data_IF_129916793132
#
_entry.id   IF_129916793132
#
_cell.length_a   1.000
_cell.length_b   1.000
_cell.length_c   1.000
_cell.angle_alpha   90.00
_cell.angle_beta   90.00
_cell.angle_gamma   90.00
#
_symmetry.space_group_name_H-M   'P 1'
#
loop_
_entity.id
_entity.type
_entity.pdbx_description
1 polymer ?
#
# COMPACT_ATOMS: atom_id res chain seq x y z
N UNK A 1 -18.16 23.93 5.00
CA UNK A 1 -18.40 23.67 6.50
C UNK A 1 -17.15 22.31 6.57
N UNK A 2 -16.28 22.59 7.28
CA UNK A 2 -15.29 21.42 7.59
C UNK A 2 -15.94 20.68 8.94
N UNK A 3 -16.50 19.51 8.16
CA UNK A 3 -16.85 18.24 9.45
C UNK A 3 -15.30 17.94 9.97
N UNK A 4 -14.94 18.04 10.78
CA UNK A 4 -14.04 17.70 12.05
C UNK A 4 -14.32 16.54 11.97
N UNK A 5 -13.67 15.66 11.94
CA UNK A 5 -13.98 13.49 12.20
C UNK A 5 -13.77 14.11 13.71
N UNK A 6 -14.96 13.65 14.71
CA UNK A 6 -15.23 13.45 16.19
C UNK A 6 -14.58 11.99 16.14
N UNK A 7 -13.04 12.24 17.23
CA UNK A 7 -12.39 10.91 17.30
C UNK A 7 -13.58 10.18 17.95
N UNK A 8 -14.66 10.48 19.16
CA UNK A 8 -15.42 9.24 19.30
C UNK A 8 -16.12 8.89 18.97
N UNK A 9 -16.47 9.30 17.15
CA UNK A 9 -17.26 8.70 16.35
C UNK A 9 -17.09 7.42 16.04
N UNK A 10 -15.29 7.80 15.51
CA UNK A 10 -14.67 7.00 15.36
C UNK A 10 -14.34 5.58 16.06
N UNK A 11 -14.14 6.04 17.13
CA UNK A 11 -13.86 5.11 18.18
C UNK A 11 -15.11 4.15 18.56
N UNK A 12 -16.77 4.47 18.54
CA UNK A 12 -17.93 3.87 18.41
C UNK A 12 -18.03 3.32 17.12
N UNK A 13 -17.57 3.52 16.22
CA UNK A 13 -17.59 2.91 15.14
C UNK A 13 -16.62 1.53 15.25
N UNK A 14 -15.10 1.71 15.54
CA UNK A 14 -14.22 0.89 15.84
C UNK A 14 -14.98 -0.18 17.22
N UNK A 15 -15.85 0.00 18.01
CA UNK A 15 -16.01 -0.83 18.97
C UNK A 15 -17.47 -1.41 18.49
N UNK A 16 -18.18 -0.89 17.81
CA UNK A 16 -19.50 -1.25 17.28
C UNK A 16 -18.64 -2.40 15.78
N UNK A 17 -17.90 -1.92 15.17
CA UNK A 17 -17.37 -3.17 14.31
C UNK A 17 -16.81 -4.10 15.23
N UNK A 18 -15.86 -4.14 15.93
CA UNK A 18 -15.39 -5.27 16.71
C UNK A 18 -16.45 -6.29 17.31
N UNK A 19 -17.44 -5.42 17.83
CA UNK A 19 -18.62 -6.62 18.96
C UNK A 19 -19.56 -7.31 17.98
N UNK A 20 -19.46 -6.98 16.38
CA UNK A 20 -20.32 -7.66 15.93
C UNK A 20 -19.93 -8.87 15.50
N UNK A 21 -20.58 -9.97 15.18
CA UNK A 21 -20.30 -11.45 14.68
C UNK A 21 -20.89 -12.16 13.63
N UNK A 22 -19.66 -11.56 12.69
CA UNK A 22 -20.42 -12.32 11.03
C UNK A 22 -20.32 -13.96 11.04
N UNK A 23 -21.74 -14.19 10.65
CA UNK A 23 -21.68 -16.04 10.66
C UNK A 23 -21.08 -16.74 9.47
N UNK A 24 -20.20 -15.44 8.53
CA UNK A 24 -19.56 -16.22 7.03
C UNK A 24 -18.23 -14.56 6.61
N UNK A 25 -17.23 -15.14 6.34
CA UNK A 25 -16.66 -13.98 5.66
C UNK A 25 -16.78 -13.23 4.91
N UNK A 26 -17.75 -13.62 3.84
CA UNK A 26 -18.41 -12.49 2.98
C UNK A 26 -19.41 -12.10 3.95
N UNK A 27 -19.95 -12.24 4.51
CA UNK A 27 -20.88 -11.23 5.39
C UNK A 27 -19.51 -10.15 6.09
N UNK A 28 -18.73 -10.71 6.82
CA UNK A 28 -18.33 -9.51 7.15
C UNK A 28 -17.83 -8.75 6.58
N UNK A 29 -17.10 -8.98 4.84
CA UNK A 29 -16.18 -8.06 3.74
C UNK A 29 -18.11 -7.59 3.25
N UNK A 30 -18.95 -7.64 3.35
CA UNK A 30 -20.25 -6.28 2.81
C UNK A 30 -20.24 -5.99 3.86
N UNK A 31 -20.09 -6.11 5.31
CA UNK A 31 -20.33 -5.38 6.20
C UNK A 31 -19.43 -4.28 6.28
N UNK A 32 -17.95 -4.74 6.47
CA UNK A 32 -17.45 -3.32 6.41
C UNK A 32 -16.91 -2.78 5.07
N UNK A 33 -17.58 -2.98 3.86
CA UNK A 33 -17.18 -2.60 3.08
C UNK A 33 -18.56 -1.06 2.60
N UNK A 34 -19.57 -1.49 3.30
CA UNK A 34 -20.69 -0.70 3.53
C UNK A 34 -20.47 0.44 4.83
N UNK A 35 -19.63 -0.01 5.75
CA UNK A 35 -19.84 0.82 6.94
C UNK A 35 -17.97 1.42 6.77
N UNK A 36 -17.30 0.89 5.55
CA UNK A 36 -15.85 1.62 5.97
C UNK A 36 -16.25 3.12 6.14
N UNK A 37 -15.15 3.80 6.98
CA UNK A 37 -15.48 5.28 7.35
C UNK A 37 -14.70 5.73 5.78
N UNK A 38 -15.25 7.13 5.47
CA UNK A 38 -15.08 8.02 4.16
C UNK A 38 -13.43 7.74 4.29
N UNK A 39 -12.31 7.96 3.85
CA UNK A 39 -11.30 7.72 4.06
C UNK A 39 -11.00 9.65 3.81
N UNK A 40 -10.89 10.14 4.93
CA UNK A 40 -10.45 11.60 5.03
C UNK A 40 -8.86 11.52 5.81
N UNK A 41 -8.31 12.63 5.22
CA UNK A 41 -7.07 12.95 5.10
C UNK A 41 -6.60 13.94 6.15
N UNK A 42 -5.96 12.94 7.40
CA UNK A 42 -6.33 13.43 8.36
C UNK A 42 -4.73 14.32 8.46
N UNK A 43 -3.76 13.87 7.71
CA UNK A 43 -2.31 14.63 7.44
C UNK A 43 -1.88 14.15 6.04
N UNK A 44 -0.76 15.65 5.47
CA UNK A 44 -0.61 15.03 4.57
C UNK A 44 0.89 13.82 4.36
N UNK A 45 1.27 13.85 5.49
CA UNK A 45 2.26 13.32 5.20
C UNK A 45 2.47 11.69 6.90
N UNK A 46 2.71 10.55 6.58
CA UNK A 46 2.48 9.50 7.93
C UNK A 46 3.60 8.89 7.83
N UNK A 47 4.51 8.85 8.94
CA UNK A 47 5.83 8.04 8.70
C UNK A 47 5.09 6.56 9.68
N UNK A 48 5.17 5.38 9.04
CA UNK A 48 4.92 3.97 9.46
C UNK A 48 5.80 3.31 9.66
N UNK A 49 5.97 2.63 11.05
CA UNK A 49 6.99 1.43 11.09
C UNK A 49 6.58 0.36 11.10
N UNK A 50 6.98 -0.44 10.10
CA UNK A 50 6.32 -1.97 9.91
C UNK A 50 7.72 -3.28 10.07
N UNK A 51 7.21 -3.89 10.84
CA UNK A 51 8.08 -5.11 11.36
C UNK A 51 9.55 -4.63 12.51
N UNK A 52 8.49 -4.39 13.45
CA UNK A 52 10.21 -4.16 14.78
C UNK A 52 10.89 -5.07 14.89
N UNK A 53 11.12 -6.35 13.88
CA UNK A 53 12.60 -6.75 13.73
C UNK A 53 13.71 -6.20 12.59
N UNK A 54 12.27 -6.22 11.34
CA UNK A 54 13.24 -5.62 10.76
C UNK A 54 13.80 -3.94 10.04
N UNK A 55 12.55 -3.34 10.71
CA UNK A 55 12.73 -1.73 10.98
C UNK A 55 12.06 -1.37 9.94
N UNK A 56 11.50 -1.25 9.06
CA UNK A 56 11.37 -1.02 7.71
C UNK A 56 10.36 0.33 7.98
N UNK A 57 10.65 1.59 7.59
CA UNK A 57 10.25 2.91 7.88
C UNK A 57 9.41 3.27 6.21
N UNK A 58 8.31 3.62 5.97
CA UNK A 58 7.35 3.37 5.05
C UNK A 58 7.08 5.42 5.41
N UNK A 59 6.91 5.96 4.04
CA UNK A 59 6.54 7.33 4.14
C UNK A 59 5.35 7.32 3.29
N UNK A 60 4.55 7.60 3.60
CA UNK A 60 2.86 7.84 2.64
C UNK A 60 2.81 9.47 2.78
N UNK A 61 2.78 10.21 1.43
CA UNK A 61 2.33 11.45 1.06
C UNK A 61 1.14 11.10 0.76
N UNK A 62 0.39 12.19 0.46
CA UNK A 62 -1.26 12.58 0.24
C UNK A 62 -0.73 13.91 -0.52
N UNK A 63 -0.75 13.86 -2.00
CA UNK A 63 -0.71 14.54 -2.97
C UNK A 63 -2.05 15.56 -3.35
N UNK A 64 -2.97 14.50 -3.40
CA UNK A 64 -3.86 15.21 -3.95
C UNK A 64 -5.31 14.99 -3.44
N UNK A 65 -6.41 15.37 -3.09
CA UNK A 65 -7.76 15.01 -2.17
C UNK A 65 -8.94 15.64 -3.34
N UNK A 66 -9.30 14.15 -3.50
CA UNK A 66 -10.66 14.79 -5.10
C UNK A 66 -11.51 14.13 -4.05
N UNK A 67 -13.31 15.20 -3.66
CA UNK A 67 -14.36 14.82 -3.40
C UNK A 67 -15.45 14.90 -4.56
N UNK A 68 -16.47 14.33 -4.37
CA UNK A 68 -17.82 14.72 -5.19
C UNK A 68 -18.94 15.40 -4.15
N UNK A 69 -19.20 16.79 -4.35
CA UNK A 69 -20.21 17.15 -4.27
C UNK A 69 -21.44 17.57 -5.17
N UNK A 70 -22.48 17.28 -5.39
CA UNK A 70 -23.38 17.45 -6.24
C UNK A 70 -23.21 17.59 -7.27
N UNK A 71 -22.41 16.25 -7.77
CA UNK A 71 -22.16 15.63 -9.18
C UNK A 71 -21.08 16.67 -9.83
N UNK A 72 -20.50 17.08 -8.64
CA UNK A 72 -19.20 18.14 -9.22
C UNK A 72 -18.11 17.59 -8.52
N UNK A 73 -16.89 17.45 -8.99
CA UNK A 73 -15.19 16.97 -8.71
C UNK A 73 -14.72 18.22 -8.29
N UNK A 74 -14.65 18.44 -7.17
CA UNK A 74 -13.20 19.28 -6.54
C UNK A 74 -12.34 19.19 -6.20
N UNK A 75 -11.11 19.53 -6.53
CA UNK A 75 -9.96 19.45 -5.40
C UNK A 75 -10.05 19.72 -3.59
N UNK A 76 -8.65 19.33 -3.27
CA UNK A 76 -8.73 20.14 -1.92
C UNK A 76 -8.82 22.18 -1.64
N UNK A 77 -8.53 22.44 -2.41
CA UNK A 77 -8.69 24.02 -2.72
C UNK A 77 -10.91 24.26 -2.54
N UNK A 78 -11.48 23.34 -3.22
CA UNK A 78 -12.54 23.55 -3.65
C UNK A 78 -12.98 24.15 -4.85
N UNK A 79 -12.16 23.95 -5.67
CA UNK A 79 -11.82 23.99 -6.90
C UNK A 79 -12.41 23.21 -7.91
N UNK A 80 -13.30 23.29 -9.07
CA UNK A 80 -13.45 22.19 -9.79
C UNK A 80 -12.40 21.59 -10.95
N UNK A 81 -13.15 20.25 -11.05
CA UNK A 81 -12.29 19.46 -12.45
C UNK A 81 -13.09 18.93 -13.10
N UNK A 82 -12.75 18.94 -14.29
CA UNK A 82 -13.22 18.29 -15.46
C UNK A 82 -12.58 17.22 -16.20
N UNK A 83 -11.41 17.25 -16.09
CA UNK A 83 -10.37 16.92 -17.04
C UNK A 83 -10.14 15.25 -16.62
N UNK A 84 -10.55 14.59 -14.90
CA UNK A 84 -10.29 13.07 -14.82
C UNK A 84 -11.63 12.75 -13.94
N UNK A 85 -12.56 13.45 -14.43
CA UNK A 85 -14.31 13.28 -13.51
C UNK A 85 -14.40 11.89 -13.47
N UNK A 86 -14.49 11.26 -15.16
CA UNK A 86 -15.29 9.79 -15.17
C UNK A 86 -13.90 8.82 -14.39
N UNK A 87 -13.30 9.01 -14.47
CA UNK A 87 -12.13 8.04 -13.74
C UNK A 87 -11.76 8.06 -12.22
N UNK A 88 -12.31 9.43 -11.79
CA UNK A 88 -12.28 9.55 -10.66
C UNK A 88 -13.83 9.02 -9.80
N UNK A 89 -14.85 8.83 -10.87
CA UNK A 89 -16.21 8.39 -10.75
C UNK A 89 -16.35 7.16 -10.56
N UNK A 90 -15.22 6.34 -11.75
CA UNK A 90 -15.19 4.66 -11.94
C UNK A 90 -14.54 4.33 -10.74
N UNK A 91 -13.28 5.26 -10.17
CA UNK A 91 -12.58 4.90 -8.96
C UNK A 91 -12.82 4.92 -7.81
N UNK A 92 -13.89 5.81 -7.62
CA UNK A 92 -14.56 5.80 -6.22
C UNK A 92 -15.88 4.87 -6.14
N UNK A 93 -16.54 4.48 -7.24
CA UNK A 93 -17.53 3.26 -7.36
C UNK A 93 -17.16 1.95 -7.41
N UNK A 94 -15.63 1.53 -8.08
CA UNK A 94 -15.82 0.16 -8.08
C UNK A 94 -14.33 0.26 -7.43
N UNK A 95 -13.09 0.68 -7.38
CA UNK A 95 -12.28 0.77 -6.49
C UNK A 95 -11.83 0.81 -5.05
N UNK A 96 -11.22 0.14 -4.33
CA UNK A 96 -10.76 0.10 -3.20
C UNK A 96 -9.35 -0.24 -2.69
N UNK A 97 -8.46 0.52 -2.36
CA UNK A 97 -7.38 1.37 -2.93
C UNK A 97 -6.92 0.49 -3.69
N UNK A 98 -6.49 1.63 -4.92
CA UNK A 98 -6.14 1.09 -6.44
C UNK A 98 -4.48 1.75 -6.73
N UNK A 99 -4.06 0.70 -6.56
CA UNK A 99 -2.28 1.17 -7.40
C UNK A 99 -2.10 1.52 -9.00
N UNK A 100 -2.23 2.99 -9.42
CA UNK A 100 -2.29 3.50 -10.40
C UNK A 100 -0.75 3.79 -11.18
N UNK A 101 0.23 3.47 -10.16
CA UNK A 101 1.77 3.37 -10.63
C UNK A 101 2.40 2.90 -9.54
N UNK A 102 3.45 1.97 -9.58
CA UNK A 102 4.55 1.49 -9.21
C UNK A 102 5.46 2.17 -9.65
N UNK A 103 6.86 2.43 -8.72
CA UNK A 103 8.41 2.23 -9.25
C UNK A 103 9.04 1.38 -7.99
N UNK A 104 10.17 0.29 -8.17
CA UNK A 104 10.73 -0.51 -7.69
C UNK A 104 10.02 -1.81 -7.95
N UNK A 105 10.21 -2.55 -6.46
CA UNK A 105 9.65 -4.07 -5.94
C UNK A 105 9.57 -3.97 -4.86
N UNK A 106 8.67 -4.95 -4.42
CA UNK A 106 7.65 -5.75 -2.95
C UNK A 106 9.25 -5.78 -2.08
N UNK A 107 8.78 -5.30 -0.71
CA UNK A 107 9.89 -5.18 0.16
C UNK A 107 9.97 -6.88 0.42
N UNK A 108 10.56 -7.69 1.56
CA UNK A 108 10.54 -8.64 1.89
C UNK A 108 10.70 -9.15 3.54
N UNK A 109 10.01 -9.54 4.06
CA UNK A 109 9.84 -9.45 5.69
C UNK A 109 10.84 -10.78 5.80
N UNK A 110 11.51 -10.41 7.29
CA UNK A 110 12.09 -11.22 8.07
C UNK A 110 13.53 -11.24 7.23
N UNK A 111 14.05 -10.56 5.86
CA UNK A 111 15.31 -10.53 5.96
C UNK A 111 16.39 -9.81 6.22
N UNK A 112 16.43 -9.22 7.58
CA UNK A 112 17.25 -8.28 8.19
C UNK A 112 17.22 -7.14 7.30
N UNK A 113 15.91 -6.23 7.18
CA UNK A 113 15.53 -4.80 7.22
C UNK A 113 16.43 -4.39 5.30
N UNK A 114 17.28 -3.06 6.05
CA UNK A 114 17.16 -2.27 4.37
C UNK A 114 18.68 -3.32 4.23
N UNK A 115 19.70 -3.47 5.45
CA UNK A 115 20.86 -3.97 4.87
C UNK A 115 20.92 -5.35 4.36
N UNK A 116 19.76 -6.43 5.06
CA UNK A 116 19.90 -7.44 4.27
C UNK A 116 19.00 -7.49 2.65
N UNK A 117 17.86 -6.61 2.83
CA UNK A 117 17.55 -6.65 1.29
C UNK A 117 18.77 -6.33 0.09
N UNK A 118 19.29 -5.49 0.79
CA UNK A 118 20.41 -4.93 -0.07
C UNK A 118 21.57 -5.96 -0.82
N UNK A 119 22.31 -6.70 0.43
CA UNK A 119 22.74 -8.10 -0.10
C UNK A 119 22.21 -9.23 -0.41
N UNK A 120 20.69 -9.15 -0.21
CA UNK A 120 20.46 -10.59 -1.08
C UNK A 120 20.04 -9.74 -2.53
N UNK A 121 19.51 -8.16 -2.69
CA UNK A 121 20.56 -8.07 -3.82
C UNK A 121 20.87 -8.01 -4.48
N UNK A 122 22.14 -7.66 -3.81
CA UNK A 122 23.50 -7.98 -4.59
C UNK A 122 23.93 -9.46 -5.03
N UNK A 123 23.17 -10.62 -3.69
CA UNK A 123 23.56 -11.97 -4.26
C UNK A 123 23.27 -11.89 -5.35
N UNK A 124 21.18 -11.74 -5.50
CA UNK A 124 21.17 -12.08 -6.61
C UNK A 124 21.35 -11.45 -7.92
N UNK A 125 21.67 -10.53 -8.26
CA UNK A 125 21.96 -9.37 -9.40
C UNK A 125 23.38 -9.49 -9.32
N UNK A 126 24.32 -9.93 -8.82
CA UNK A 126 26.03 -10.40 -8.57
C UNK A 126 26.30 -11.31 -10.07
N UNK A 127 26.39 -10.62 -11.35
CA UNK A 127 26.84 -11.52 -12.26
C UNK A 127 28.35 -12.03 -12.91
N UNK A 128 28.83 -11.00 -11.76
CA UNK A 128 30.60 -11.35 -11.98
C UNK A 128 30.97 -12.21 -11.25
N UNK A 129 30.13 -12.81 -9.77
CA UNK A 129 30.59 -14.01 -9.26
C UNK A 129 29.98 -15.00 -9.51
N UNK A 130 30.56 -16.01 -10.47
CA UNK A 130 29.71 -17.25 -11.16
C UNK A 130 30.53 -18.65 -10.90
N UNK A 131 31.20 -18.48 -9.94
CA UNK A 131 31.52 -19.50 -8.87
C UNK A 131 30.70 -21.03 -8.49
N UNK A 132 30.62 -22.09 -7.98
CA UNK A 132 29.49 -22.75 -7.62
C UNK A 132 28.99 -22.43 -6.93
N UNK A 133 30.06 -21.99 -5.51
CA UNK A 133 29.24 -21.60 -4.11
C UNK A 133 28.69 -20.43 -4.52
N UNK A 134 28.79 -19.50 -4.71
CA UNK A 134 28.30 -18.39 -5.34
C UNK A 134 26.53 -18.81 -6.32
N UNK A 135 26.63 -19.67 -7.14
CA UNK A 135 25.61 -20.05 -7.89
C UNK A 135 24.58 -20.81 -7.03
N UNK A 136 25.21 -21.76 -6.28
CA UNK A 136 24.33 -22.62 -5.14
C UNK A 136 23.69 -21.43 -3.86
N UNK A 137 24.38 -20.39 -3.72
CA UNK A 137 23.81 -19.10 -2.89
C UNK A 137 22.74 -18.51 -2.77
N UNK A 138 23.01 -18.16 -4.45
CA UNK A 138 22.23 -17.39 -5.07
C UNK A 138 20.96 -18.07 -5.61
N UNK A 139 20.23 -19.26 -5.57
CA UNK A 139 19.86 -20.33 -5.77
C UNK A 139 18.57 -20.58 -4.32
N UNK A 140 19.49 -20.91 -3.83
CA UNK A 140 18.89 -21.16 -2.26
C UNK A 140 18.17 -19.74 -1.79
N UNK A 141 18.54 -18.60 -2.07
CA UNK A 141 17.93 -17.18 -1.54
C UNK A 141 16.89 -16.89 -2.51
N UNK A 142 17.26 -16.94 -3.57
CA UNK A 142 16.17 -17.27 -4.74
C UNK A 142 14.30 -17.68 -4.27
N UNK A 143 14.88 -19.27 -4.05
CA UNK A 143 13.70 -19.75 -3.47
C UNK A 143 13.13 -19.71 -2.37
N UNK A 144 13.74 -18.85 -1.05
CA UNK A 144 13.67 -18.50 -0.21
C UNK A 144 13.05 -17.20 0.13
N UNK A 145 13.22 -16.52 -0.84
CA UNK A 145 12.74 -15.27 -1.42
C UNK A 145 11.30 -15.36 -2.43
N UNK A 146 11.23 -16.65 -3.27
CA UNK A 146 9.93 -16.91 -4.25
C UNK A 146 9.22 -17.35 -2.55
N UNK A 147 9.21 -18.78 -1.72
CA UNK A 147 8.53 -19.13 -1.08
C UNK A 147 8.05 -17.69 0.04
N UNK A 148 8.53 -16.59 -0.25
CA UNK A 148 7.95 -15.42 0.79
C UNK A 148 6.67 -14.72 -0.36
N UNK A 149 6.84 -15.48 -1.60
CA UNK A 149 6.11 -14.07 -2.34
C UNK A 149 6.64 -13.17 -3.08
N UNK A 150 8.03 -13.12 -2.78
CA UNK A 150 8.42 -12.14 -3.70
C UNK A 150 9.20 -13.14 -5.23
N UNK A 151 8.91 -12.36 -6.06
CA UNK A 151 9.36 -12.56 -7.25
C UNK A 151 10.23 -12.05 -8.14
N UNK A 152 10.97 -11.05 -8.00
CA UNK A 152 11.74 -10.30 -8.22
C UNK A 152 11.40 -10.31 -9.82
N UNK A 153 10.29 -10.08 -10.42
CA UNK A 153 9.80 -9.93 -11.77
C UNK A 153 9.51 -8.65 -11.88
N UNK A 154 9.89 -7.12 -11.22
CA UNK A 154 9.54 -6.41 -11.88
C UNK A 154 10.58 -5.01 -12.07
N UNK A 155 11.92 -6.10 -12.05
CA UNK A 155 13.21 -5.01 -12.55
C UNK A 155 13.25 -4.68 -13.98
N UNK A 156 12.48 -3.51 -14.13
CA UNK A 156 12.78 -2.84 -15.55
C UNK A 156 13.74 -1.78 -15.63
N UNK A 157 15.25 -2.21 -15.40
CA UNK A 157 16.03 -1.00 -15.61
C UNK A 157 15.96 0.45 -16.10
N UNK A 158 14.72 0.18 -17.15
CA UNK A 158 14.57 1.22 -18.53
C UNK A 158 13.96 2.20 -17.22
N UNK A 159 13.54 2.41 -16.45
CA UNK A 159 12.67 3.74 -15.30
C UNK A 159 13.72 3.94 -14.24
N UNK A 160 14.92 3.65 -14.36
CA UNK A 160 16.02 4.04 -12.87
C UNK A 160 16.83 5.30 -13.43
N UNK A 161 16.57 5.43 -14.64
CA UNK A 161 17.94 6.26 -14.90
C UNK A 161 17.45 7.94 -15.78
#
# INVERSE_FOLDING_TARGET
MRRVLNWPDVENSLQEAGSKKFRSHKQARIYYEEHDPKPMPLTHLLHYFYDEGDGWALEFSCKEIYRCQEGQWLDSRDRPISTWRNELAEVASRYHPLCIEKDGIELLDDIGGLTGFCQMLETLFDFERLDADSIEQRRELFLWAYDRGWTGNTIRLKSTL
#
